data_IF_558589359487
#
_entry.id   IF_558589359487
#
_cell.length_a   1.000
_cell.length_b   1.000
_cell.length_c   1.000
_cell.angle_alpha   90.00
_cell.angle_beta   90.00
_cell.angle_gamma   90.00
#
_symmetry.space_group_name_H-M   'P 1'
#
loop_
_entity.id
_entity.type
_entity.pdbx_description
1 polymer ?
#
# COMPACT_ATOMS: atom_id res chain seq x y z
N UNK A 1 -14.90 36.09 -9.69
CA UNK A 1 -14.61 34.70 -10.63
C UNK A 1 -14.17 33.38 -9.84
N UNK A 2 -15.03 32.28 -9.53
CA UNK A 2 -15.27 31.68 -8.49
C UNK A 2 -15.05 30.37 -9.20
N UNK A 3 -13.34 29.78 -8.76
CA UNK A 3 -13.48 28.41 -8.99
C UNK A 3 -13.64 27.87 -7.86
N UNK A 4 -14.63 26.72 -8.48
CA UNK A 4 -15.25 25.65 -7.48
C UNK A 4 -14.04 24.06 -7.47
N UNK A 5 -13.84 24.39 -6.24
CA UNK A 5 -13.38 22.42 -6.12
C UNK A 5 -13.82 22.01 -6.57
N UNK A 6 -13.89 20.41 -7.69
CA UNK A 6 -14.73 19.46 -7.90
C UNK A 6 -14.10 18.27 -6.45
N UNK A 7 -14.78 17.53 -5.92
CA UNK A 7 -14.17 16.65 -5.21
C UNK A 7 -15.22 15.41 -5.95
N UNK A 8 -14.27 14.55 -5.96
CA UNK A 8 -14.20 13.20 -6.89
C UNK A 8 -15.26 12.16 -5.72
N UNK A 9 -16.45 12.33 -6.41
CA UNK A 9 -17.65 11.42 -5.63
C UNK A 9 -17.37 10.03 -5.84
N UNK A 10 -17.70 9.25 -4.64
CA UNK A 10 -17.25 8.15 -4.87
C UNK A 10 -18.11 7.24 -5.92
N UNK A 11 -17.37 6.34 -6.87
CA UNK A 11 -18.40 5.80 -7.70
C UNK A 11 -19.32 4.50 -7.06
N UNK A 12 -20.57 4.39 -6.96
CA UNK A 12 -21.04 3.13 -6.06
C UNK A 12 -20.28 2.18 -6.69
N UNK A 13 -19.99 1.02 -5.37
CA UNK A 13 -19.44 -0.16 -6.66
C UNK A 13 -20.34 -0.84 -7.19
N UNK A 14 -20.13 -1.49 -8.33
CA UNK A 14 -20.33 -1.85 -9.14
C UNK A 14 -20.55 -3.48 -9.25
N UNK A 15 -20.22 -3.77 -8.13
CA UNK A 15 -20.51 -5.41 -7.67
C UNK A 15 -21.54 -5.33 -6.82
N UNK A 16 -21.89 -3.99 -6.21
CA UNK A 16 -23.34 -4.08 -4.92
C UNK A 16 -23.80 -4.00 -6.52
N UNK A 17 -24.15 -3.44 -7.54
CA UNK A 17 -25.40 -2.90 -8.46
C UNK A 17 -25.92 -4.32 -8.81
N UNK A 18 -24.72 -5.26 -9.12
CA UNK A 18 -24.60 -6.38 -9.89
C UNK A 18 -25.67 -7.55 -8.84
N UNK A 19 -25.08 -7.29 -7.85
CA UNK A 19 -25.58 -8.25 -6.83
C UNK A 19 -26.92 -8.27 -6.15
N UNK A 20 -27.11 -6.75 -6.10
CA UNK A 20 -28.64 -6.16 -6.46
C UNK A 20 -29.66 -6.77 -7.57
N UNK A 21 -29.12 -6.89 -8.54
CA UNK A 21 -29.98 -7.15 -10.00
C UNK A 21 -30.27 -8.69 -10.05
N UNK A 22 -29.06 -9.54 -9.43
CA UNK A 22 -28.87 -10.76 -9.36
C UNK A 22 -30.03 -11.14 -8.49
N UNK A 23 -30.28 -10.59 -7.40
CA UNK A 23 -31.17 -10.53 -6.07
C UNK A 23 -31.98 -10.63 -6.51
N UNK A 24 -32.33 -9.10 -7.30
CA UNK A 24 -33.77 -8.67 -8.01
C UNK A 24 -34.65 -10.01 -9.03
N UNK A 25 -33.83 -10.46 -9.73
CA UNK A 25 -33.89 -11.43 -10.83
C UNK A 25 -34.25 -13.04 -10.66
N UNK A 26 -33.88 -13.08 -8.65
CA UNK A 26 -34.37 -14.25 -8.31
C UNK A 26 -35.60 -13.94 -7.89
N UNK A 27 -35.70 -12.63 -6.70
CA UNK A 27 -37.09 -12.36 -5.87
C UNK A 27 -38.14 -12.70 -7.13
N UNK A 28 -37.92 -11.95 -8.82
CA UNK A 28 -39.02 -12.13 -9.28
C UNK A 28 -39.64 -13.38 -9.91
N UNK A 29 -38.54 -14.45 -10.43
CA UNK A 29 -38.63 -15.95 -10.66
C UNK A 29 -39.20 -16.78 -9.57
N UNK A 30 -39.17 -16.19 -8.28
CA UNK A 30 -39.91 -16.86 -6.86
C UNK A 30 -40.99 -16.18 -7.05
N UNK A 31 -41.55 -14.83 -7.06
CA UNK A 31 -43.08 -14.28 -7.37
C UNK A 31 -44.11 -14.47 -8.27
N UNK A 32 -43.54 -15.00 -9.93
CA UNK A 32 -43.98 -15.72 -10.48
C UNK A 32 -44.80 -17.36 -10.43
N UNK A 33 -43.93 -18.21 -9.55
CA UNK A 33 -44.19 -19.28 -9.24
C UNK A 33 -45.24 -19.87 -8.20
N UNK A 34 -46.15 -18.95 -7.78
CA UNK A 34 -46.96 -18.94 -6.24
C UNK A 34 -48.52 -18.47 -6.91
N UNK A 35 -48.30 -17.66 -8.01
CA UNK A 35 -49.75 -17.53 -8.33
C UNK A 35 -50.98 -18.26 -9.64
N UNK A 36 -50.94 -19.68 -9.45
CA UNK A 36 -51.00 -20.34 -10.52
C UNK A 36 -51.99 -21.85 -9.65
N UNK A 37 -52.52 -21.60 -8.60
CA UNK A 37 -53.47 -22.43 -7.73
C UNK A 37 -54.49 -21.80 -6.93
N UNK A 38 -55.08 -21.26 -7.86
CA UNK A 38 -56.86 -20.93 -7.17
C UNK A 38 -58.22 -20.67 -8.26
N UNK A 39 -58.74 -21.34 -9.27
CA UNK A 39 -59.58 -21.29 -9.30
C UNK A 39 -60.62 -22.57 -10.33
N UNK A 40 -61.05 -23.93 -10.00
CA UNK A 40 -61.95 -24.47 -10.85
C UNK A 40 -63.38 -24.55 -10.35
N UNK A 41 -64.27 -23.76 -10.35
CA UNK A 41 -65.45 -24.23 -9.76
C UNK A 41 -66.61 -23.26 -11.11
N UNK A 42 -67.43 -24.49 -11.69
CA UNK A 42 -68.84 -24.33 -12.36
C UNK A 42 -68.88 -23.78 -13.40
N UNK A 43 -69.86 -24.58 -14.24
CA UNK A 43 -71.01 -24.76 -14.91
C UNK A 43 -71.56 -23.19 -15.75
N UNK A 44 -71.42 -23.39 -16.71
CA UNK A 44 -73.40 -22.84 -17.40
C UNK A 44 -72.73 -22.11 -18.37
N UNK A 45 -74.09 -22.49 -19.99
CA UNK A 45 -74.10 -21.16 -20.59
C UNK A 45 -74.05 -21.31 -22.35
N UNK A 46 -75.30 -22.38 -22.66
CA UNK A 46 -75.27 -22.03 -24.23
C UNK A 46 -75.46 -20.77 -24.87
N UNK A 47 -75.31 -20.70 -26.20
CA UNK A 47 -75.93 -20.10 -27.18
C UNK A 47 -75.10 -20.29 -28.80
N UNK A 48 -75.90 -20.98 -29.51
CA UNK A 48 -75.85 -21.01 -30.77
C UNK A 48 -76.11 -20.32 -31.79
N UNK A 49 -74.90 -20.15 -32.88
CA UNK A 49 -75.32 -19.79 -33.96
C UNK A 49 -74.02 -20.22 -35.78
N UNK A 50 -74.95 -21.36 -36.19
CA UNK A 50 -75.16 -21.14 -37.38
C UNK A 50 -73.27 -21.96 -38.17
N UNK A 51 -73.27 -23.40 -38.62
CA UNK A 51 -72.96 -23.26 -39.49
C UNK A 51 -72.72 -23.51 -40.79
N UNK A 52 -71.72 -22.71 -41.70
CA UNK A 52 -71.17 -23.51 -42.64
C UNK A 52 -70.47 -24.95 -42.65
N UNK A 53 -71.13 -25.87 -42.62
CA UNK A 53 -70.02 -27.18 -42.63
C UNK A 53 -69.56 -27.50 -43.65
N UNK A 54 -68.02 -26.81 -43.98
CA UNK A 54 -66.80 -28.04 -44.46
C UNK A 54 -67.00 -29.04 -43.34
N UNK A 55 -67.64 -30.75 -43.48
CA UNK A 55 -67.04 -31.23 -42.24
C UNK A 55 -66.00 -31.36 -42.12
N UNK A 56 -65.72 -31.63 -40.87
CA UNK A 56 -64.27 -32.14 -40.45
C UNK A 56 -64.38 -33.09 -39.78
N UNK A 57 -63.78 -33.74 -40.81
CA UNK A 57 -63.41 -34.97 -40.11
C UNK A 57 -63.22 -35.66 -39.00
N UNK A 58 -64.05 -36.46 -38.62
CA UNK A 58 -63.89 -36.52 -37.20
C UNK A 58 -62.89 -37.38 -36.53
N UNK A 59 -62.13 -36.09 -35.97
CA UNK A 59 -60.17 -37.05 -35.42
C UNK A 59 -60.90 -37.79 -33.83
N UNK A 60 -60.22 -39.22 -34.13
CA UNK A 60 -60.68 -40.31 -33.42
C UNK A 60 -59.76 -39.67 -31.50
N UNK A 61 -60.30 -40.15 -31.19
CA UNK A 61 -59.68 -40.05 -29.23
C UNK A 61 -58.32 -40.24 -29.62
N UNK A 62 -57.85 -41.36 -30.23
CA UNK A 62 -56.53 -41.69 -30.87
C UNK A 62 -55.14 -40.21 -31.42
N UNK A 63 -56.30 -39.33 -32.25
CA UNK A 63 -55.38 -38.38 -32.92
C UNK A 63 -55.12 -37.55 -31.85
N UNK A 64 -56.18 -37.44 -31.11
CA UNK A 64 -56.10 -35.88 -29.78
C UNK A 64 -55.26 -36.45 -28.71
N UNK A 65 -54.88 -37.92 -28.24
CA UNK A 65 -54.06 -38.19 -27.89
C UNK A 65 -52.81 -38.18 -28.14
N UNK A 66 -52.63 -38.64 -28.98
CA UNK A 66 -51.23 -38.47 -30.18
C UNK A 66 -51.06 -36.98 -30.52
N UNK A 67 -51.86 -35.68 -30.88
CA UNK A 67 -51.10 -34.39 -31.19
C UNK A 67 -50.60 -34.05 -29.07
N UNK A 68 -51.49 -34.64 -28.48
CA UNK A 68 -50.72 -33.94 -27.09
C UNK A 68 -49.60 -34.19 -26.51
N UNK A 69 -49.23 -35.35 -27.01
CA UNK A 69 -47.73 -36.18 -26.44
C UNK A 69 -46.89 -35.50 -27.59
N UNK A 70 -47.42 -35.49 -28.81
CA UNK A 70 -46.33 -34.19 -29.64
C UNK A 70 -45.72 -33.00 -29.19
N UNK A 71 -47.27 -31.60 -29.03
CA UNK A 71 -46.69 -30.70 -27.77
C UNK A 71 -46.38 -31.28 -26.53
N UNK A 72 -46.38 -32.09 -25.70
CA UNK A 72 -45.33 -32.22 -24.67
C UNK A 72 -44.18 -32.29 -24.96
N UNK A 73 -44.05 -33.28 -26.13
CA UNK A 73 -42.68 -33.52 -26.34
C UNK A 73 -41.89 -32.27 -26.91
N UNK A 74 -42.63 -31.47 -27.49
CA UNK A 74 -41.96 -30.22 -28.08
C UNK A 74 -41.73 -29.19 -26.89
N UNK A 75 -42.14 -29.31 -25.99
CA UNK A 75 -41.85 -28.80 -24.48
C UNK A 75 -41.08 -28.97 -23.80
N UNK A 76 -40.87 -30.43 -23.56
CA UNK A 76 -39.45 -31.06 -23.01
C UNK A 76 -38.28 -30.43 -23.68
N UNK A 77 -38.35 -30.74 -25.08
CA UNK A 77 -36.79 -30.43 -25.91
C UNK A 77 -36.49 -29.09 -25.63
N UNK A 78 -37.92 -28.18 -25.81
CA UNK A 78 -37.25 -26.64 -25.89
C UNK A 78 -36.59 -26.27 -24.39
N UNK A 79 -36.92 -27.37 -23.42
CA UNK A 79 -36.68 -26.63 -21.98
C UNK A 79 -35.54 -27.64 -21.75
N UNK A 80 -35.12 -28.56 -22.44
CA UNK A 80 -33.85 -29.18 -22.21
C UNK A 80 -32.79 -28.41 -23.17
N UNK A 81 -32.97 -27.78 -24.43
CA UNK A 81 -32.20 -27.02 -25.46
C UNK A 81 -32.16 -25.74 -24.37
N UNK A 82 -32.70 -25.01 -24.40
CA UNK A 82 -32.86 -23.82 -23.32
C UNK A 82 -31.98 -23.77 -22.19
N UNK A 83 -31.93 -24.87 -21.18
CA UNK A 83 -30.82 -25.55 -20.52
C UNK A 83 -29.47 -25.71 -20.89
N UNK A 84 -29.55 -26.78 -21.63
CA UNK A 84 -27.96 -26.87 -22.55
C UNK A 84 -27.39 -26.00 -22.81
N UNK A 85 -27.70 -25.22 -23.72
CA UNK A 85 -27.10 -23.84 -24.47
C UNK A 85 -27.16 -22.88 -23.48
N UNK A 86 -27.65 -22.71 -22.06
CA UNK A 86 -27.19 -21.86 -20.87
C UNK A 86 -26.18 -22.73 -20.43
N UNK A 87 -25.79 -23.57 -20.27
CA UNK A 87 -24.74 -24.61 -19.82
C UNK A 87 -23.46 -24.09 -20.28
N UNK A 88 -23.72 -24.51 -21.96
CA UNK A 88 -22.21 -23.97 -22.92
C UNK A 88 -22.08 -22.81 -22.74
N UNK A 89 -22.87 -21.50 -22.62
CA UNK A 89 -22.85 -20.26 -22.73
C UNK A 89 -21.76 -19.73 -21.04
N UNK A 90 -22.34 -20.36 -20.08
CA UNK A 90 -21.90 -20.38 -18.36
C UNK A 90 -20.61 -21.17 -18.31
N UNK A 91 -20.14 -22.19 -19.48
CA UNK A 91 -19.20 -23.24 -18.83
C UNK A 91 -17.49 -22.45 -18.80
N UNK A 92 -17.41 -23.33 -17.63
CA UNK A 92 -16.14 -22.72 -17.73
C UNK A 92 -15.04 -23.28 -18.98
N UNK A 93 -13.66 -22.25 -18.64
CA UNK A 93 -12.97 -22.76 -20.57
C UNK A 93 -12.00 -23.75 -20.25
N UNK A 94 -12.10 -24.80 -19.39
CA UNK A 94 -11.38 -25.99 -19.27
C UNK A 94 -12.81 -26.82 -19.20
N UNK A 95 -14.05 -26.82 -19.91
CA UNK A 95 -14.83 -27.98 -19.29
C UNK A 95 -15.15 -28.36 -20.86
N UNK A 96 -15.39 -29.15 -21.53
CA UNK A 96 -15.21 -29.97 -22.99
C UNK A 96 -17.19 -30.17 -22.76
N UNK A 97 -17.65 -29.13 -23.69
CA UNK A 97 -18.81 -28.81 -23.98
C UNK A 97 -19.24 -29.41 -25.43
N UNK A 98 -18.29 -30.37 -26.27
CA UNK A 98 -19.17 -31.27 -27.36
C UNK A 98 -19.52 -32.12 -27.83
N UNK A 99 -19.84 -32.51 -26.61
CA UNK A 99 -20.99 -33.66 -26.77
C UNK A 99 -22.24 -33.00 -25.82
N UNK A 100 -22.78 -31.81 -25.17
CA UNK A 100 -23.33 -31.41 -24.85
C UNK A 100 -23.87 -30.65 -26.32
N UNK A 101 -23.22 -29.60 -27.22
CA UNK A 101 -23.65 -29.21 -28.28
C UNK A 101 -24.01 -30.28 -29.59
N UNK A 102 -23.70 -31.37 -29.26
CA UNK A 102 -24.27 -32.38 -30.40
C UNK A 102 -25.90 -32.59 -29.86
N UNK A 103 -25.84 -32.97 -28.46
CA UNK A 103 -27.52 -32.70 -28.48
C UNK A 103 -28.25 -31.63 -28.30
N UNK A 104 -28.08 -30.75 -28.11
CA UNK A 104 -28.94 -29.49 -29.25
C UNK A 104 -28.80 -29.37 -30.35
N UNK A 105 -27.55 -29.49 -31.23
CA UNK A 105 -27.98 -29.83 -32.39
C UNK A 105 -29.32 -31.12 -32.87
N UNK A 106 -28.91 -31.58 -32.38
CA UNK A 106 -30.30 -32.70 -32.64
C UNK A 106 -31.75 -32.15 -31.95
N UNK A 107 -31.54 -31.93 -30.91
CA UNK A 107 -32.96 -31.02 -30.20
C UNK A 107 -32.94 -29.72 -31.38
N UNK A 108 -32.43 -28.72 -31.77
CA UNK A 108 -32.80 -27.72 -33.13
C UNK A 108 -33.33 -28.43 -34.12
N UNK A 109 -33.37 -29.88 -34.35
CA UNK A 109 -34.13 -30.64 -35.52
C UNK A 109 -35.34 -31.30 -35.06
N UNK A 110 -35.90 -31.20 -34.11
CA UNK A 110 -36.41 -32.41 -33.50
C UNK A 110 -37.88 -31.92 -34.41
N UNK A 111 -38.39 -31.06 -35.20
CA UNK A 111 -39.33 -31.27 -36.18
C UNK A 111 -39.51 -32.27 -36.93
N UNK A 112 -38.32 -32.68 -37.03
CA UNK A 112 -37.46 -33.70 -37.98
C UNK A 112 -37.23 -35.20 -37.71
N UNK A 113 -37.77 -35.10 -36.89
CA UNK A 113 -37.59 -36.50 -35.37
C UNK A 113 -38.38 -36.77 -35.45
N UNK A 114 -38.63 -38.62 -34.85
CA UNK A 114 -39.46 -39.07 -34.14
C UNK A 114 -39.70 -38.82 -32.89
N UNK A 115 -40.64 -38.73 -32.46
CA UNK A 115 -40.78 -38.19 -30.88
C UNK A 115 -39.85 -39.03 -30.07
N UNK A 116 -39.62 -39.64 -30.51
CA UNK A 116 -39.44 -41.21 -28.76
C UNK A 116 -37.77 -40.42 -28.89
N UNK A 117 -36.85 -40.43 -30.34
CA UNK A 117 -35.62 -39.64 -30.49
C UNK A 117 -35.93 -38.58 -29.90
N UNK A 118 -36.64 -37.40 -29.81
CA UNK A 118 -36.89 -36.35 -29.51
C UNK A 118 -36.61 -36.49 -28.23
N UNK A 119 -37.34 -37.35 -27.33
CA UNK A 119 -37.81 -37.49 -25.79
C UNK A 119 -36.08 -38.02 -25.18
N UNK A 120 -35.61 -38.89 -26.04
CA UNK A 120 -34.29 -39.32 -25.32
C UNK A 120 -33.14 -38.57 -25.60
N UNK A 121 -32.94 -37.94 -27.07
CA UNK A 121 -32.00 -36.65 -26.50
C UNK A 121 -31.96 -35.63 -26.01
N UNK A 122 -33.77 -35.42 -25.37
CA UNK A 122 -33.78 -34.18 -24.12
C UNK A 122 -32.80 -34.91 -22.61
N UNK A 123 -33.30 -36.29 -22.47
CA UNK A 123 -32.65 -36.84 -21.31
C UNK A 123 -31.19 -36.96 -21.29
N UNK A 124 -31.09 -37.08 -22.61
CA UNK A 124 -29.21 -37.18 -22.36
C UNK A 124 -28.45 -35.96 -22.28
N UNK A 125 -29.22 -34.97 -23.19
CA UNK A 125 -29.45 -33.30 -22.93
C UNK A 125 -29.37 -32.96 -21.77
N UNK A 126 -30.23 -33.55 -20.88
CA UNK A 126 -30.59 -33.19 -19.35
C UNK A 126 -29.18 -33.42 -18.61
N UNK A 127 -29.04 -34.86 -18.66
CA UNK A 127 -27.83 -35.78 -18.13
C UNK A 127 -26.72 -34.96 -18.26
N UNK A 128 -25.94 -34.39 -19.53
CA UNK A 128 -24.92 -33.71 -20.21
C UNK A 128 -24.65 -32.78 -19.62
N UNK A 129 -25.88 -31.83 -19.56
CA UNK A 129 -26.10 -30.53 -18.82
C UNK A 129 -25.81 -30.66 -17.52
N UNK A 130 -26.29 -31.44 -16.86
CA UNK A 130 -25.89 -31.57 -15.47
C UNK A 130 -24.20 -32.00 -15.07
N UNK A 131 -23.72 -32.69 -15.80
CA UNK A 131 -22.31 -33.18 -15.96
C UNK A 131 -21.67 -32.27 -15.91
N UNK A 132 -21.61 -30.90 -17.16
CA UNK A 132 -20.93 -29.75 -17.63
C UNK A 132 -20.84 -28.38 -16.31
N UNK A 133 -22.54 -28.33 -15.89
CA UNK A 133 -22.60 -27.48 -15.03
C UNK A 133 -21.57 -28.08 -13.39
N UNK A 134 -21.76 -28.99 -13.28
CA UNK A 134 -21.11 -29.76 -12.13
C UNK A 134 -19.79 -29.63 -12.26
N UNK A 135 -18.71 -29.88 -13.78
CA UNK A 135 -17.64 -29.58 -14.04
C UNK A 135 -16.87 -28.59 -13.71
N UNK A 136 -18.21 -26.73 -14.07
CA UNK A 136 -17.94 -26.26 -14.49
C UNK A 136 -17.80 -25.58 -12.29
N UNK A 137 -18.47 -25.52 -12.11
CA UNK A 137 -18.95 -25.30 -10.60
C UNK A 137 -17.27 -26.05 -9.88
N UNK A 138 -16.71 -27.31 -10.41
CA UNK A 138 -15.89 -27.91 -9.72
C UNK A 138 -14.52 -27.12 -10.27
N UNK A 139 -14.42 -26.79 -11.39
CA UNK A 139 -12.99 -26.13 -12.38
C UNK A 139 -13.38 -24.35 -11.34
N UNK A 140 -13.91 -23.73 -11.01
CA UNK A 140 -14.35 -22.74 -10.58
C UNK A 140 -14.25 -22.51 -8.95
N UNK A 141 -14.15 -23.55 -8.59
CA UNK A 141 -13.94 -23.69 -6.99
C UNK A 141 -12.23 -24.01 -6.96
N UNK A 142 -11.93 -25.03 -8.03
CA UNK A 142 -10.36 -24.92 -8.08
C UNK A 142 -9.56 -23.78 -8.30
N UNK A 143 -9.97 -23.16 -9.09
CA UNK A 143 -9.50 -21.82 -9.72
C UNK A 143 -9.51 -20.53 -8.22
N UNK A 144 -10.80 -20.84 -7.49
CA UNK A 144 -10.68 -20.06 -6.55
C UNK A 144 -9.34 -20.43 -5.03
N UNK A 145 -9.52 -21.70 -5.25
CA UNK A 145 -8.50 -22.33 -4.01
C UNK A 145 -7.28 -22.50 -4.28
N UNK A 146 -6.86 -22.11 -5.71
CA UNK A 146 -6.11 -21.98 -6.45
C UNK A 146 -5.15 -20.42 -6.53
N UNK A 147 -6.28 -19.60 -6.53
CA UNK A 147 -5.36 -18.13 -6.85
C UNK A 147 -5.40 -17.78 -4.64
N UNK A 148 -6.07 -18.49 -4.02
CA UNK A 148 -6.69 -18.61 -2.55
C UNK A 148 -4.50 -19.10 -1.64
N UNK A 149 -4.50 -19.62 -2.55
CA UNK A 149 -3.29 -20.42 -2.02
C UNK A 149 -2.25 -19.54 -2.51
N UNK A 150 -2.04 -18.92 -3.93
CA UNK A 150 -1.05 -17.95 -4.28
C UNK A 150 -1.18 -16.80 -3.38
N UNK A 151 -2.09 -15.75 -3.09
CA UNK A 151 -2.43 -15.26 -2.33
C UNK A 151 -1.53 -15.49 -0.93
N UNK A 152 -2.04 -16.39 -0.58
CA UNK A 152 -1.44 -17.17 0.84
C UNK A 152 0.11 -17.54 0.64
N UNK A 153 0.75 -17.96 -0.39
CA UNK A 153 1.95 -17.79 -0.36
C UNK A 153 2.73 -16.46 -0.47
N UNK A 154 2.22 -15.96 -1.71
CA UNK A 154 2.37 -14.16 -1.45
C UNK A 154 2.80 -13.43 -0.40
N UNK A 155 1.83 -13.53 0.88
CA UNK A 155 1.92 -13.17 2.04
C UNK A 155 2.89 -13.81 2.88
N UNK A 156 2.56 -14.62 2.64
CA UNK A 156 4.27 -15.69 4.12
C UNK A 156 5.29 -15.22 3.11
N UNK A 157 5.47 -15.25 2.08
CA UNK A 157 6.84 -15.02 1.43
C UNK A 157 7.38 -13.15 1.59
N UNK A 158 6.37 -12.45 1.82
CA UNK A 158 6.44 -11.00 1.68
C UNK A 158 6.90 -10.66 3.55
N UNK A 159 6.02 -11.30 4.31
CA UNK A 159 6.16 -11.91 5.99
C UNK A 159 7.76 -11.89 5.98
N UNK A 160 8.42 -13.22 5.41
CA UNK A 160 9.16 -13.62 5.55
C UNK A 160 10.41 -12.70 5.31
N UNK A 161 10.18 -11.49 4.30
CA UNK A 161 11.52 -11.00 3.26
C UNK A 161 11.47 -9.90 4.54
N UNK A 162 10.24 -9.55 5.04
CA UNK A 162 10.53 -8.69 6.13
C UNK A 162 10.93 -8.86 7.28
N UNK A 163 10.61 -9.67 7.74
CA UNK A 163 11.47 -10.60 8.36
C UNK A 163 13.22 -10.83 8.92
N UNK A 164 13.66 -11.26 7.62
CA UNK A 164 14.52 -11.06 6.94
C UNK A 164 15.84 -9.65 7.06
N UNK A 165 14.51 -8.68 6.62
CA UNK A 165 15.42 -6.96 6.44
C UNK A 165 15.32 -6.64 7.79
N UNK A 166 14.02 -6.77 8.81
CA UNK A 166 14.11 -6.31 10.55
C UNK A 166 15.25 -7.19 11.20
N UNK A 167 15.56 -8.28 11.10
CA UNK A 167 17.14 -9.07 11.37
C UNK A 167 18.15 -8.28 11.08
N UNK A 168 18.35 -8.64 9.39
CA UNK A 168 19.71 -7.79 9.16
C UNK A 168 19.47 -6.15 9.63
N UNK A 169 18.77 -5.22 9.53
CA UNK A 169 18.81 -4.01 10.29
C UNK A 169 19.07 -3.66 12.14
N UNK A 170 18.86 -5.11 11.90
CA UNK A 170 19.44 -5.31 14.06
C UNK A 170 20.76 -5.42 13.97
N UNK A 171 21.04 -6.66 13.39
CA UNK A 171 22.44 -7.47 13.05
C UNK A 171 23.44 -5.99 12.95
N UNK A 172 22.72 -5.10 11.31
CA UNK A 172 23.65 -3.81 11.31
C UNK A 172 24.13 -2.82 12.78
N UNK A 173 22.81 -2.74 12.86
CA UNK A 173 22.89 -1.47 14.28
C UNK A 173 23.82 -1.95 15.54
N UNK A 174 23.47 -3.51 15.70
CA UNK A 174 24.28 -4.04 16.69
C UNK A 174 25.73 -3.74 16.56
N UNK A 175 26.25 -4.17 15.02
CA UNK A 175 27.77 -3.83 14.38
C UNK A 175 28.10 -2.35 14.69
N UNK A 176 27.16 -1.41 14.33
CA UNK A 176 27.25 -0.09 14.78
C UNK A 176 27.92 0.60 16.22
N UNK A 177 27.33 -0.05 16.96
CA UNK A 177 27.38 -0.22 18.49
C UNK A 177 28.30 -1.04 18.91
N UNK A 178 28.81 -1.37 18.37
CA UNK A 178 30.13 -2.36 18.70
C UNK A 178 31.44 -1.53 18.22
N UNK A 179 31.51 -1.01 17.16
CA UNK A 179 32.38 0.06 16.46
C UNK A 179 32.55 0.71 17.20
N UNK A 180 31.43 1.78 17.48
CA UNK A 180 31.46 2.72 18.81
C UNK A 180 31.70 3.12 20.00
N UNK A 181 31.32 1.57 20.60
CA UNK A 181 31.93 1.03 21.62
C UNK A 181 33.44 1.01 21.56
N UNK A 182 33.89 0.08 20.53
CA UNK A 182 35.19 -0.19 20.66
C UNK A 182 36.07 1.01 20.34
N UNK A 183 35.14 2.71 19.18
CA UNK A 183 35.89 3.81 19.33
C UNK A 183 36.38 4.52 20.37
N UNK A 184 35.31 4.68 21.10
CA UNK A 184 35.52 5.41 22.44
C UNK A 184 36.47 4.26 23.61
N UNK A 185 36.33 3.56 23.41
CA UNK A 185 37.76 2.63 24.53
C UNK A 185 38.99 2.45 23.27
N UNK A 186 38.83 3.18 22.39
CA UNK A 186 40.79 3.50 21.83
C UNK A 186 41.17 5.16 22.11
N UNK A 187 39.46 5.81 22.47
CA UNK A 187 40.18 7.27 22.70
C UNK A 187 40.36 7.29 24.17
N UNK A 188 39.70 6.88 24.65
CA UNK A 188 39.93 6.42 26.46
C UNK A 188 41.15 6.40 26.87
N UNK A 189 42.05 5.24 25.89
CA UNK A 189 43.34 4.54 26.02
C UNK A 189 44.17 5.63 25.11
N UNK A 190 44.11 6.28 24.34
CA UNK A 190 44.73 7.36 23.45
C UNK A 190 45.03 8.49 24.50
N UNK A 191 43.97 8.92 25.55
CA UNK A 191 44.07 9.97 26.38
C UNK A 191 44.39 9.14 27.86
N UNK A 192 44.51 8.28 28.41
CA UNK A 192 45.15 7.83 29.42
C UNK A 192 47.13 7.86 29.19
N UNK A 193 47.05 7.49 27.89
CA UNK A 193 48.76 7.31 27.30
C UNK A 193 49.17 8.84 27.51
N UNK A 194 48.16 9.73 26.87
CA UNK A 194 48.50 11.21 26.71
C UNK A 194 48.46 11.64 28.22
N UNK A 195 47.69 11.49 29.37
CA UNK A 195 48.11 12.12 30.64
C UNK A 195 49.23 11.47 31.02
N UNK A 196 49.88 9.93 31.19
CA UNK A 196 51.40 9.05 31.41
C UNK A 196 52.42 9.69 30.64
N UNK A 197 51.55 10.53 29.52
CA UNK A 197 53.65 11.19 29.35
C UNK A 197 53.45 12.40 29.13
N UNK A 198 52.25 13.27 29.63
CA UNK A 198 52.31 14.41 30.51
C UNK A 198 53.06 14.67 32.17
N UNK A 199 52.37 13.53 32.75
CA UNK A 199 53.27 12.92 33.90
C UNK A 199 55.28 12.71 34.07
N UNK A 200 55.51 12.02 32.75
CA UNK A 200 56.72 11.46 32.80
C UNK A 200 57.72 12.26 32.41
N UNK A 201 56.96 13.98 31.79
CA UNK A 201 57.68 14.75 31.30
C UNK A 201 58.83 15.50 32.79
N UNK A 202 59.73 16.00 32.20
CA UNK A 202 60.92 16.44 33.66
C UNK A 202 60.12 17.81 34.65
N UNK A 203 60.73 17.65 35.72
CA UNK A 203 60.42 19.19 36.48
C UNK A 203 60.37 20.58 35.37
N UNK A 204 59.64 21.35 35.81
CA UNK A 204 59.29 22.20 35.35
C UNK A 204 60.47 23.67 35.25
N UNK A 205 60.96 23.71 34.14
CA UNK A 205 62.17 24.41 33.53
C UNK A 205 60.88 25.94 33.87
N UNK A 206 61.68 27.39 34.18
CA UNK A 206 60.05 28.46 33.83
C UNK A 206 59.85 28.71 32.71
N UNK A 207 58.13 28.64 32.42
CA UNK A 207 57.50 28.37 31.02
C UNK A 207 57.88 29.95 30.69
N UNK A 208 58.20 29.42 28.91
CA UNK A 208 58.17 31.49 28.21
C UNK A 208 56.70 31.60 28.04
N UNK A 209 56.36 33.13 28.15
CA UNK A 209 54.95 33.81 28.43
C UNK A 209 54.19 32.83 27.45
N UNK A 210 53.19 32.53 27.59
CA UNK A 210 52.02 32.60 26.79
C UNK A 210 51.53 33.74 25.73
N UNK A 211 51.25 33.73 24.63
CA UNK A 211 50.82 34.94 24.15
C UNK A 211 49.49 35.21 24.68
N UNK A 212 49.14 36.75 24.28
CA UNK A 212 48.38 37.56 24.96
C UNK A 212 47.42 37.04 24.46
N UNK A 213 46.46 36.86 25.22
CA UNK A 213 44.69 36.74 25.53
C UNK A 213 44.22 38.03 24.40
N UNK A 214 43.70 37.93 23.37
CA UNK A 214 43.00 39.21 22.63
C UNK A 214 42.02 39.67 23.16
N UNK A 215 42.08 41.28 23.87
CA UNK A 215 41.29 41.60 24.72
C UNK A 215 40.27 42.78 23.86
N UNK A 216 38.77 42.71 23.74
CA UNK A 216 38.12 43.33 23.02
C UNK A 216 36.59 42.62 23.04
N UNK A 217 35.08 43.10 22.18
CA UNK A 217 34.41 42.44 22.12
C UNK A 217 34.01 41.07 21.97
N UNK A 218 33.43 40.10 22.06
CA UNK A 218 33.43 38.68 21.89
C UNK A 218 33.69 38.76 19.85
N UNK A 219 33.03 39.79 18.94
CA UNK A 219 33.14 39.86 17.66
C UNK A 219 34.48 40.19 17.61
N UNK A 220 34.98 41.17 17.93
CA UNK A 220 36.29 41.39 17.32
C UNK A 220 37.47 40.68 17.56
N UNK A 221 37.21 39.70 18.78
CA UNK A 221 38.36 38.28 18.77
C UNK A 221 37.78 37.34 17.89
N UNK A 222 36.72 36.72 18.03
CA UNK A 222 36.46 36.16 16.44
C UNK A 222 36.66 36.80 14.88
N UNK A 223 36.60 38.22 15.02
CA UNK A 223 36.82 38.49 13.82
C UNK A 223 39.11 38.25 13.04
N UNK A 224 39.42 38.70 14.31
CA UNK A 224 40.75 38.45 14.34
C UNK A 224 41.18 37.04 14.22
N UNK A 225 40.46 35.74 15.30
CA UNK A 225 40.60 34.74 15.48
C UNK A 225 40.24 33.92 13.64
N UNK A 226 39.18 34.43 13.15
CA UNK A 226 38.83 34.13 11.91
C UNK A 226 39.95 34.36 10.77
N UNK A 227 40.26 35.41 11.06
CA UNK A 227 41.58 36.17 9.61
C UNK A 227 42.69 35.11 9.88
N UNK A 228 43.22 35.18 11.45
CA UNK A 228 44.49 35.00 11.32
C UNK A 228 44.57 33.51 11.47
N UNK A 229 43.78 32.48 11.83
CA UNK A 229 43.87 30.63 11.59
C UNK A 229 43.22 30.48 10.31
N UNK A 230 42.31 31.20 9.78
CA UNK A 230 41.45 30.17 8.98
C UNK A 230 41.40 31.07 7.60
N UNK A 231 41.95 32.38 7.56
CA UNK A 231 41.76 33.27 6.26
C UNK A 231 40.79 33.85 5.81
N UNK A 232 39.83 33.60 7.01
CA UNK A 232 38.22 34.35 6.83
C UNK A 232 38.36 35.72 6.82
N UNK A 233 38.36 36.49 5.77
CA UNK A 233 38.19 37.78 5.70
C UNK A 233 36.36 38.09 5.74
N UNK A 234 36.37 40.02 5.98
CA UNK A 234 35.11 40.08 6.25
C UNK A 234 33.56 39.66 5.87
N UNK A 235 33.88 38.89 4.41
CA UNK A 235 32.38 38.15 4.21
C UNK A 235 31.80 37.01 4.66
N UNK A 236 32.62 36.41 4.93
CA UNK A 236 32.82 35.39 6.04
C UNK A 236 32.08 36.00 7.52
N UNK A 237 32.95 36.44 7.77
CA UNK A 237 32.49 37.31 8.85
C UNK A 237 31.63 37.74 9.04
N UNK A 238 31.15 38.51 8.33
CA UNK A 238 29.37 39.16 8.15
C UNK A 238 28.36 37.90 8.48
N UNK A 239 28.82 36.78 8.06
CA UNK A 239 27.82 35.56 8.04
C UNK A 239 27.74 34.55 9.43
N UNK A 240 28.77 34.73 10.26
CA UNK A 240 29.42 34.40 11.14
C UNK A 240 28.52 35.31 12.15
N UNK A 241 28.87 36.67 12.08
CA UNK A 241 27.90 37.90 12.93
C UNK A 241 26.26 37.00 12.70
N UNK A 242 25.87 37.30 11.92
CA UNK A 242 24.06 36.89 11.59
C UNK A 242 24.11 35.73 12.50
N UNK A 243 24.89 34.39 12.04
CA UNK A 243 24.53 33.09 12.60
C UNK A 243 24.89 33.05 14.64
N UNK A 244 26.01 34.15 14.94
CA UNK A 244 26.17 34.07 16.22
C UNK A 244 25.24 35.04 16.83
N UNK A 245 24.61 35.61 16.13
CA UNK A 245 23.60 36.59 16.57
C UNK A 245 22.02 36.07 17.15
N UNK A 246 22.06 34.66 15.85
CA UNK A 246 21.04 34.65 15.98
C UNK A 246 20.81 33.11 17.63
N UNK A 247 21.70 32.72 18.04
CA UNK A 247 22.79 31.59 18.72
C UNK A 247 22.44 31.85 19.82
N UNK A 248 23.31 33.45 19.86
CA UNK A 248 23.43 33.51 22.04
C UNK A 248 23.36 35.07 22.05
N UNK A 249 23.77 35.83 20.83
CA UNK A 249 23.82 37.45 20.88
C UNK A 249 25.14 37.83 21.37
N UNK A 250 25.84 36.87 20.99
CA UNK A 250 27.73 36.81 21.71
C UNK A 250 27.90 37.00 22.93
N UNK A 251 26.66 36.30 23.81
CA UNK A 251 26.92 36.22 25.03
C UNK A 251 27.84 34.57 25.65
N UNK A 252 28.71 34.41 25.94
CA UNK A 252 29.48 33.59 26.39
C UNK A 252 28.87 33.03 27.94
N UNK A 253 28.15 33.56 28.04
CA UNK A 253 26.98 32.35 29.28
C UNK A 253 25.38 32.33 28.91
N UNK A 254 25.42 32.49 27.86
CA UNK A 254 24.36 32.06 26.94
C UNK A 254 24.28 30.38 27.06
N UNK A 255 22.66 29.92 27.58
CA UNK A 255 22.59 28.78 27.60
C UNK A 255 21.06 28.47 27.63
N UNK A 256 20.71 27.43 26.57
CA UNK A 256 19.33 27.08 26.14
C UNK A 256 18.49 26.49 27.63
N UNK A 257 17.55 26.70 27.89
CA UNK A 257 17.21 25.69 29.25
C UNK A 257 16.59 24.40 28.73
N UNK A 258 16.16 24.30 27.58
CA UNK A 258 15.25 23.27 26.95
C UNK A 258 16.55 22.02 26.39
N UNK A 259 17.65 22.66 25.70
CA UNK A 259 18.30 21.75 24.99
C UNK A 259 19.74 21.57 25.56
N UNK A 260 20.22 22.72 26.67
CA UNK A 260 21.69 22.51 27.33
C UNK A 260 22.39 23.32 26.39
N UNK A 261 22.29 23.89 25.35
CA UNK A 261 23.04 24.52 24.19
C UNK A 261 23.62 25.56 25.54
N UNK A 262 25.01 25.52 24.70
CA UNK A 262 26.12 26.79 25.74
C UNK A 262 27.08 27.67 25.27
N UNK A 263 26.69 28.76 25.55
CA UNK A 263 28.17 29.64 24.81
C UNK A 263 27.54 30.41 23.74
N UNK A 264 28.74 30.94 23.59
CA UNK A 264 28.84 32.34 22.07
C UNK A 264 28.43 31.07 20.83
N UNK A 265 28.71 29.93 20.73
CA UNK A 265 28.47 29.25 19.44
C UNK A 265 27.47 28.03 20.35
N UNK A 266 26.48 28.06 21.10
CA UNK A 266 25.75 27.71 21.54
C UNK A 266 25.94 25.31 21.04
N UNK A 267 27.29 25.52 21.56
CA UNK A 267 27.28 24.14 22.01
C UNK A 267 26.81 23.11 22.32
N UNK A 268 26.71 22.18 22.04
CA UNK A 268 26.06 20.52 23.01
C UNK A 268 26.84 19.26 22.83
N UNK A 269 26.91 18.91 23.84
CA UNK A 269 27.51 19.07 25.05
C UNK A 269 28.46 20.49 24.93
N UNK A 270 27.85 21.61 25.71
CA UNK A 270 29.02 22.74 26.09
C UNK A 270 30.28 22.32 26.45
N UNK A 271 30.71 21.36 27.19
CA UNK A 271 31.91 20.93 27.69
C UNK A 271 32.97 20.15 26.96
N UNK A 272 32.38 20.15 25.43
CA UNK A 272 33.27 20.04 24.47
C UNK A 272 34.05 21.50 24.29
N UNK A 273 33.77 22.47 24.72
CA UNK A 273 34.47 23.27 24.27
C UNK A 273 35.83 23.44 25.68
N UNK A 274 35.76 22.62 26.34
CA UNK A 274 37.00 22.50 27.40
C UNK A 274 38.43 21.81 26.65
N UNK A 275 38.44 21.17 25.31
CA UNK A 275 39.42 21.08 24.74
C UNK A 275 40.21 22.16 24.33
N UNK A 276 39.36 23.32 23.95
CA UNK A 276 40.32 24.66 24.09
C UNK A 276 40.81 25.15 24.70
N UNK A 277 40.05 25.27 26.45
CA UNK A 277 40.58 25.53 27.14
C UNK A 277 40.09 25.28 28.62
N UNK A 278 40.73 25.34 30.02
CA UNK A 278 39.63 24.86 31.00
C UNK A 278 39.01 26.14 31.56
N UNK A 279 38.95 27.27 30.75
CA UNK A 279 38.01 28.29 31.34
C UNK A 279 37.07 28.58 30.29
N UNK A 280 36.68 27.65 28.71
CA UNK A 280 35.68 27.72 27.95
C UNK A 280 34.12 28.17 28.54
N UNK A 281 33.76 27.70 30.23
CA UNK A 281 32.26 28.43 30.40
C UNK A 281 32.24 30.10 30.61
N UNK A 282 33.49 30.34 30.78
CA UNK A 282 33.17 32.12 30.80
C UNK A 282 34.09 32.35 30.05
N UNK A 283 34.99 32.06 29.11
CA UNK A 283 35.73 32.72 28.53
C UNK A 283 35.48 32.79 27.14
N UNK A 284 35.38 33.83 26.76
CA UNK A 284 34.71 34.26 25.24
C UNK A 284 35.20 33.63 24.07
N UNK A 285 37.19 33.81 24.33
CA UNK A 285 37.95 33.57 23.41
C UNK A 285 37.78 32.01 23.35
N UNK A 286 37.85 31.45 24.35
CA UNK A 286 38.01 29.71 24.19
C UNK A 286 36.92 29.32 23.59
N UNK A 287 35.93 29.89 23.65
CA UNK A 287 34.22 29.42 23.00
C UNK A 287 34.35 29.72 21.49
N UNK A 288 35.11 30.78 21.43
CA UNK A 288 35.10 31.49 19.63
C UNK A 288 36.21 30.42 19.10
N UNK A 289 37.17 30.41 19.76
CA UNK A 289 38.33 29.23 19.21
C UNK A 289 37.60 27.82 18.86
N UNK A 290 36.93 27.48 19.82
CA UNK A 290 36.16 26.22 19.45
C UNK A 290 35.12 26.42 18.67
N UNK A 291 34.07 27.25 18.57
CA UNK A 291 33.35 27.50 17.47
C UNK A 291 33.85 27.64 16.27
N UNK A 292 34.44 28.21 15.98
CA UNK A 292 35.47 28.98 14.45
C UNK A 292 36.09 27.11 14.23
N UNK A 293 36.83 26.44 14.87
CA UNK A 293 37.31 24.96 14.92
C UNK A 293 36.17 24.20 13.78
N UNK A 294 34.73 24.34 14.83
CA UNK A 294 33.58 23.80 14.75
C UNK A 294 33.13 24.08 13.21
N UNK A 295 32.91 24.95 12.95
CA UNK A 295 32.22 25.99 11.79
C UNK A 295 33.48 25.07 10.47
N UNK A 296 35.22 25.56 10.64
CA UNK A 296 35.80 24.98 9.49
C UNK A 296 35.41 23.27 9.06
N UNK A 297 35.46 22.63 10.33
CA UNK A 297 34.99 21.34 10.26
C UNK A 297 34.08 20.40 9.19
N UNK A 298 32.86 21.13 10.06
CA UNK A 298 31.35 20.60 9.31
C UNK A 298 31.04 21.62 8.37
N UNK A 299 31.28 22.53 8.31
CA UNK A 299 30.74 23.59 7.51
C UNK A 299 31.62 24.25 6.40
N UNK A 300 32.75 24.20 6.18
CA UNK A 300 34.06 24.48 5.76
C UNK A 300 34.28 26.13 5.80
N UNK A 301 33.10 26.87 6.03
CA UNK A 301 33.46 28.28 6.46
C UNK A 301 31.57 28.74 6.91
N UNK A 302 31.67 30.15 7.72
CA UNK A 302 30.71 30.70 8.29
C UNK A 302 29.64 31.25 7.47
N UNK A 303 29.62 31.14 6.10
CA UNK A 303 28.98 31.41 5.39
C UNK A 303 27.97 30.30 4.96
N UNK A 304 28.59 28.92 4.95
CA UNK A 304 28.29 27.79 4.69
C UNK A 304 27.77 27.27 5.88
N UNK A 305 27.86 27.41 6.79
CA UNK A 305 27.28 27.33 8.50
C UNK A 305 26.20 28.10 8.42
N UNK A 306 25.99 29.40 8.03
CA UNK A 306 24.50 30.29 7.87
C UNK A 306 23.83 29.99 7.23
N UNK A 307 24.10 29.81 5.46
CA UNK A 307 23.38 29.06 5.13
C UNK A 307 22.66 27.66 5.21
N UNK A 308 23.23 27.03 6.11
CA UNK A 308 22.68 25.31 7.01
C UNK A 308 21.50 26.29 7.80
N UNK A 309 22.09 27.18 9.21
CA UNK A 309 21.17 27.15 9.54
C UNK A 309 19.99 28.15 9.31
N UNK A 310 19.75 28.99 8.24
CA UNK A 310 19.04 29.66 7.63
C UNK A 310 18.06 28.20 7.43
N UNK A 311 18.24 26.92 6.43
CA UNK A 311 17.46 26.18 5.66
C UNK A 311 17.27 24.92 6.97
N UNK A 312 17.54 24.93 7.99
CA UNK A 312 17.43 23.76 8.71
C UNK A 312 16.86 24.32 10.37
N UNK A 313 17.28 25.02 10.66
CA UNK A 313 17.26 26.28 12.03
C UNK A 313 18.28 25.44 12.65
N UNK A 314 19.35 24.84 12.69
CA UNK A 314 20.59 24.78 13.69
C UNK A 314 21.72 24.82 12.72
N UNK A 315 22.80 24.94 13.33
CA UNK A 315 24.35 24.58 12.75
C UNK A 315 25.00 23.67 13.86
#
# INVERSE_FOLDING_TARGET
>A
MAEQLLTPFPRPNHLVLLRQEKERRRRRRWAIGSALALCLSAAGGSVAAAAVELTPVPRTAQEVTAAATVDAAARTATEALDAAQQAIDEAHPSVDTAQLEKYVATLDASDKLPVVTVLAAAEDAEAETDEVVAETAAAEKADAERKAAEEKAAAEKAAAEKAAAEKAAAEQAAAEQRAAEEQAAAEQQAAEEQAQQEQAAPAPQPAPQAPAVPSGSAQEIARQMAADQYGWGDGEFACLVSLWDKESGWSSTAQNPSSGAYGIPQALPGDKMASFGADWATNPATQIAWGLSYIAGTYGNPCGAWGHSQSVGWY
#
